data_IF_164698116143
#
_entry.id   IF_164698116143
#
_cell.length_a   1.000
_cell.length_b   1.000
_cell.length_c   1.000
_cell.angle_alpha   90.00
_cell.angle_beta   90.00
_cell.angle_gamma   90.00
#
_symmetry.space_group_name_H-M   'P 1'
#
loop_
_entity.id
_entity.type
_entity.pdbx_description
1 polymer ?
#
# COMPACT_ATOMS: atom_id res chain seq x y z
N UNK A 1 -59.55 -3.73 25.48
CA UNK A 1 -58.22 -4.50 26.83
C UNK A 1 -57.26 -5.18 25.75
N UNK A 2 -58.15 -5.97 24.87
CA UNK A 2 -57.28 -6.80 23.51
C UNK A 2 -56.89 -5.95 22.67
N UNK A 3 -57.64 -5.13 22.01
CA UNK A 3 -57.23 -4.42 21.17
C UNK A 3 -55.74 -3.35 21.20
N UNK A 4 -55.94 -2.98 22.52
CA UNK A 4 -55.06 -1.66 23.17
C UNK A 4 -53.64 -2.80 23.80
N UNK A 5 -53.68 -3.67 23.78
CA UNK A 5 -52.59 -4.34 24.11
C UNK A 5 -51.61 -5.06 22.96
N UNK A 6 -52.63 -5.68 21.80
CA UNK A 6 -51.87 -5.89 20.68
C UNK A 6 -51.35 -4.37 19.68
N UNK A 7 -51.92 -3.38 19.82
CA UNK A 7 -51.59 -1.91 19.06
C UNK A 7 -50.17 -1.99 19.96
N UNK A 8 -50.02 -1.55 21.55
CA UNK A 8 -48.53 -1.83 22.14
C UNK A 8 -47.37 -2.55 21.65
N UNK A 9 -48.06 -4.15 21.71
CA UNK A 9 -47.13 -5.19 21.19
C UNK A 9 -46.70 -4.92 19.59
N UNK A 10 -47.45 -4.31 18.77
CA UNK A 10 -47.31 -3.95 16.87
C UNK A 10 -46.11 -2.67 17.10
N UNK A 11 -46.57 -1.61 17.53
CA UNK A 11 -45.69 -0.66 18.14
C UNK A 11 -44.13 -0.53 18.21
N UNK A 12 -44.30 -1.64 20.05
CA UNK A 12 -43.20 -2.15 20.68
C UNK A 12 -42.12 -3.14 19.41
N UNK A 13 -42.85 -3.87 18.55
CA UNK A 13 -41.70 -4.45 17.50
C UNK A 13 -41.22 -3.80 16.45
N UNK A 14 -41.76 -2.75 15.38
CA UNK A 14 -41.72 -1.71 14.69
C UNK A 14 -40.29 -1.28 15.40
N UNK A 15 -40.02 -0.65 16.59
CA UNK A 15 -38.85 0.28 17.14
C UNK A 15 -37.81 -0.96 17.32
N UNK A 16 -38.34 -2.05 17.73
CA UNK A 16 -37.26 -3.07 17.56
C UNK A 16 -36.31 -3.66 16.54
N UNK A 17 -37.41 -3.96 15.42
CA UNK A 17 -36.93 -3.97 14.19
C UNK A 17 -35.85 -2.49 13.64
N UNK A 18 -36.72 -1.05 13.94
CA UNK A 18 -35.84 -0.20 13.69
C UNK A 18 -34.63 0.36 13.94
N UNK A 19 -34.74 -0.52 15.26
CA UNK A 19 -33.32 -0.35 16.55
C UNK A 19 -32.41 -1.54 16.02
N UNK A 20 -32.48 -2.53 15.63
CA UNK A 20 -31.67 -3.68 14.97
C UNK A 20 -31.26 -3.52 13.32
N UNK A 21 -32.13 -3.11 12.93
CA UNK A 21 -31.54 -2.52 11.43
C UNK A 21 -30.38 -1.34 11.73
N UNK A 22 -30.60 -0.31 12.39
CA UNK A 22 -29.60 0.62 12.76
C UNK A 22 -28.45 0.42 13.59
N UNK A 23 -28.50 -1.22 13.82
CA UNK A 23 -26.87 -1.43 14.35
C UNK A 23 -26.54 -2.15 13.14
N UNK A 24 -26.94 -2.28 12.10
CA UNK A 24 -26.51 -3.15 10.65
C UNK A 24 -25.77 -1.84 9.98
N UNK A 25 -26.51 -0.64 9.92
CA UNK A 25 -25.90 0.22 8.91
C UNK A 25 -24.41 0.92 9.49
N UNK A 26 -24.22 0.90 11.01
CA UNK A 26 -22.89 1.38 11.59
C UNK A 26 -21.60 0.56 11.31
N UNK A 27 -21.84 -0.29 10.88
CA UNK A 27 -20.84 -1.53 11.02
C UNK A 27 -19.84 -1.36 9.37
N UNK A 28 -20.28 -0.89 8.50
CA UNK A 28 -19.46 -0.23 6.91
C UNK A 28 -18.29 0.77 7.53
N UNK A 29 -18.72 1.49 8.14
CA UNK A 29 -17.68 3.05 8.16
C UNK A 29 -16.24 2.67 8.59
N UNK A 30 -15.86 1.81 9.06
CA UNK A 30 -14.34 1.71 9.53
C UNK A 30 -13.41 1.37 8.60
N UNK A 31 -13.26 1.54 7.30
CA UNK A 31 -12.69 1.01 6.49
C UNK A 31 -11.99 2.18 6.87
N UNK A 32 -10.82 2.29 7.28
CA UNK A 32 -9.07 3.16 7.20
C UNK A 32 -8.61 3.12 6.65
N UNK A 33 -9.03 3.73 5.49
CA UNK A 33 -7.39 3.93 4.25
C UNK A 33 -6.65 4.28 4.87
N UNK A 34 -5.58 3.95 5.51
CA UNK A 34 -4.29 4.86 5.74
C UNK A 34 -3.50 5.41 4.41
N UNK A 35 -3.96 6.46 4.50
CA UNK A 35 -3.35 7.57 3.69
C UNK A 35 -2.22 7.82 3.68
N UNK A 36 -0.73 7.12 3.73
CA UNK A 36 0.52 7.67 4.28
C UNK A 36 1.13 8.69 3.03
N UNK A 37 0.96 9.74 4.44
CA UNK A 37 2.28 11.13 3.40
C UNK A 37 3.46 10.48 3.34
N UNK A 38 3.97 10.30 2.47
CA UNK A 38 5.22 10.09 2.23
C UNK A 38 6.44 11.30 2.18
N UNK A 39 6.93 11.01 3.35
CA UNK A 39 7.84 11.93 3.23
C UNK A 39 9.34 12.08 2.40
N UNK A 40 9.25 10.66 1.68
CA UNK A 40 10.78 10.40 0.78
C UNK A 40 9.99 10.64 -0.64
N UNK A 41 10.86 11.23 -1.52
CA UNK A 41 10.27 12.01 -2.72
C UNK A 41 10.63 10.52 -3.97
N UNK A 42 9.44 9.88 -4.17
CA UNK A 42 9.54 9.13 -5.33
C UNK A 42 9.37 9.53 -6.40
N UNK A 43 9.59 8.86 -7.30
CA UNK A 43 9.70 9.00 -8.77
C UNK A 43 7.97 8.90 -9.21
N UNK A 44 7.73 9.23 -10.49
CA UNK A 44 6.40 9.06 -10.88
C UNK A 44 6.30 7.28 -11.76
N UNK A 45 5.44 6.99 -11.66
CA UNK A 45 5.02 5.84 -12.10
C UNK A 45 5.11 5.74 -13.66
N UNK A 46 5.15 7.00 -14.44
CA UNK A 46 5.20 7.12 -15.71
C UNK A 46 6.85 6.94 -16.47
N UNK A 47 7.85 6.89 -15.51
CA UNK A 47 8.92 6.65 -16.01
C UNK A 47 9.31 5.93 -15.59
N UNK A 48 8.56 4.79 -15.55
CA UNK A 48 8.59 2.87 -15.77
C UNK A 48 8.08 2.48 -17.17
N UNK A 49 9.11 1.56 -17.27
CA UNK A 49 8.90 1.42 -19.02
C UNK A 49 7.55 0.74 -18.86
N UNK A 50 6.23 0.83 -19.65
CA UNK A 50 5.44 0.60 -19.89
C UNK A 50 4.49 -0.63 -19.62
N UNK A 51 3.72 -1.20 -18.80
CA UNK A 51 2.83 -2.27 -19.60
C UNK A 51 3.61 -3.19 -18.92
N UNK A 52 4.15 -3.63 -18.43
CA UNK A 52 4.37 -5.65 -17.64
C UNK A 52 3.67 -5.70 -16.15
N UNK A 53 4.37 -7.49 -16.07
CA UNK A 53 3.68 -7.69 -14.37
C UNK A 53 5.10 -8.25 -14.31
N UNK A 54 5.88 -8.71 -13.09
CA UNK A 54 6.90 -9.74 -12.90
C UNK A 54 6.18 -10.14 -11.48
N UNK A 55 7.15 -11.03 -10.97
CA UNK A 55 6.68 -12.01 -9.73
C UNK A 55 8.56 -12.44 -9.42
N UNK A 56 8.71 -11.96 -8.00
CA UNK A 56 10.43 -11.33 -7.17
C UNK A 56 10.26 -11.79 -6.22
N UNK A 57 11.33 -12.69 -5.30
CA UNK A 57 11.66 -12.57 -4.26
C UNK A 57 12.55 -11.12 -3.82
N UNK A 58 11.62 -10.75 -2.29
CA UNK A 58 12.41 -9.46 -2.17
C UNK A 58 13.30 -10.38 -0.36
N UNK A 59 14.46 -9.57 -0.47
CA UNK A 59 15.50 -9.78 0.64
C UNK A 59 15.75 -8.56 0.96
N UNK A 60 15.51 -8.28 2.06
CA UNK A 60 15.21 -7.22 3.21
C UNK A 60 16.07 -7.05 4.34
N UNK A 61 17.17 -5.79 4.44
CA UNK A 61 17.60 -5.99 5.63
C UNK A 61 17.31 -4.52 6.33
N UNK A 62 15.87 -4.72 7.59
CA UNK A 62 15.62 -3.39 8.17
C UNK A 62 15.69 -4.02 9.39
N UNK A 63 15.89 -2.74 10.40
CA UNK A 63 16.03 -2.95 11.66
C UNK A 63 16.20 -3.99 11.82
N UNK A 64 17.62 -4.71 11.82
CA UNK A 64 18.48 -5.61 11.98
C UNK A 64 18.21 -7.07 11.83
N UNK A 65 16.57 -6.82 10.83
CA UNK A 65 16.32 -8.29 10.78
C UNK A 65 16.28 -8.62 9.39
N UNK A 66 16.32 -9.54 8.99
CA UNK A 66 16.65 -10.06 7.49
C UNK A 66 15.39 -10.71 7.35
N UNK A 67 14.12 -10.37 6.63
CA UNK A 67 12.92 -10.75 6.09
C UNK A 67 12.79 -10.67 4.71
N UNK A 68 12.48 -11.79 4.22
CA UNK A 68 12.28 -12.98 2.73
C UNK A 68 11.13 -12.67 2.52
N UNK A 69 10.56 -12.01 1.65
CA UNK A 69 9.06 -11.67 1.25
C UNK A 69 9.07 -12.51 -0.27
N UNK A 70 8.06 -12.13 -0.80
CA UNK A 70 7.57 -12.18 -2.28
C UNK A 70 6.71 -11.09 -3.39
N UNK A 71 6.85 -10.24 -4.01
CA UNK A 71 6.57 -9.45 -4.28
C UNK A 71 5.82 -9.87 -5.86
N UNK A 72 4.33 -9.35 -6.23
CA UNK A 72 3.98 -8.90 -7.53
C UNK A 72 3.96 -7.82 -8.22
N UNK A 73 4.81 -7.31 -9.43
CA UNK A 73 4.40 -6.17 -9.58
C UNK A 73 3.95 -5.88 -10.84
N UNK A 74 3.09 -5.04 -10.90
CA UNK A 74 2.16 -4.18 -12.10
C UNK A 74 2.73 -3.00 -12.85
N UNK A 75 2.64 -2.85 -13.89
CA UNK A 75 2.56 -1.08 -14.37
C UNK A 75 1.53 -1.10 -15.57
N UNK A 76 0.65 -0.53 -15.08
CA UNK A 76 -0.67 0.05 -16.23
C UNK A 76 -1.07 0.95 -16.28
N UNK A 77 -1.29 1.82 -16.98
CA UNK A 77 -1.92 3.08 -17.20
C UNK A 77 -1.02 4.59 -16.12
N UNK A 78 0.21 4.19 -16.24
CA UNK A 78 1.44 4.90 -15.55
C UNK A 78 0.42 4.83 -14.13
N UNK A 79 0.42 3.47 -13.90
CA UNK A 79 -0.44 3.18 -12.36
C UNK A 79 0.58 1.95 -11.88
N UNK A 80 1.50 2.17 -11.08
CA UNK A 80 2.00 1.19 -10.27
C UNK A 80 1.40 0.74 -8.99
N UNK A 81 1.44 -0.98 -8.95
CA UNK A 81 0.39 -1.74 -8.31
C UNK A 81 1.24 -2.74 -7.70
N UNK A 82 1.73 -3.10 -6.58
CA UNK A 82 2.89 -4.22 -5.58
C UNK A 82 1.95 -4.77 -5.15
N UNK A 83 1.79 -6.26 -4.84
CA UNK A 83 1.20 -7.18 -3.65
C UNK A 83 2.58 -7.65 -3.24
N UNK A 84 2.85 -7.62 -1.91
CA UNK A 84 3.73 -8.04 -1.11
C UNK A 84 3.68 -9.05 -0.15
N UNK A 85 3.67 -10.62 -0.58
CA UNK A 85 3.27 -11.98 0.31
C UNK A 85 4.49 -12.03 1.35
N UNK A 86 3.96 -12.65 2.06
CA UNK A 86 5.28 -13.58 3.14
C UNK A 86 5.77 -15.03 2.33
N UNK A 87 6.42 -15.53 3.28
CA UNK A 87 7.48 -16.58 2.99
C UNK A 87 6.29 -17.21 2.66
N UNK A 88 5.36 -17.26 3.22
CA UNK A 88 4.11 -18.36 3.34
C UNK A 88 2.84 -18.17 1.96
N UNK A 89 3.12 -17.46 1.00
CA UNK A 89 1.98 -16.64 0.36
C UNK A 89 1.04 -16.44 0.83
N UNK A 90 1.07 -15.86 2.31
CA UNK A 90 0.11 -14.97 2.22
C UNK A 90 0.25 -13.49 2.71
N UNK A 91 -1.02 -12.86 1.62
CA UNK A 91 -0.76 -11.41 0.99
C UNK A 91 -0.54 -10.50 2.57
N UNK A 92 0.38 -9.69 2.80
CA UNK A 92 0.54 -8.61 3.36
C UNK A 92 0.15 -7.43 3.58
N UNK A 93 0.38 -6.84 2.01
CA UNK A 93 0.00 -5.52 1.65
C UNK A 93 0.16 -5.49 0.44
N UNK A 94 -1.14 -4.19 -0.31
CA UNK A 94 -1.02 -4.13 -1.70
C UNK A 94 -0.89 -2.09 -1.40
N UNK A 95 0.30 -1.88 -2.57
CA UNK A 95 0.94 -0.65 -2.61
C UNK A 95 0.43 -0.26 -3.91
N UNK A 96 -0.43 0.65 -4.37
CA UNK A 96 -0.80 1.50 -5.52
C UNK A 96 0.09 3.01 -5.18
N UNK A 97 0.56 3.03 -6.52
CA UNK A 97 0.89 5.07 -6.95
C UNK A 97 0.04 5.04 -7.84
N UNK A 98 -0.06 6.54 -7.71
CA UNK A 98 -0.22 6.98 -9.25
C UNK A 98 -0.18 8.27 -9.21
N UNK A 99 1.28 8.81 -9.99
CA UNK A 99 1.63 9.87 -9.46
C UNK A 99 2.57 10.22 -8.33
N UNK A 100 2.47 11.17 -8.02
CA UNK A 100 3.16 11.47 -6.70
C UNK A 100 2.32 10.88 -5.47
N UNK A 101 0.75 10.13 -5.60
CA UNK A 101 0.18 9.59 -4.58
C UNK A 101 0.47 8.17 -4.39
N UNK A 102 0.52 7.67 -3.53
CA UNK A 102 1.05 6.47 -2.61
C UNK A 102 -0.26 5.95 -1.98
N UNK A 103 -0.84 4.63 -2.01
CA UNK A 103 -1.87 4.46 -1.29
C UNK A 103 -1.49 2.34 -0.84
N UNK A 104 -1.41 2.44 0.58
CA UNK A 104 -0.94 1.16 1.08
C UNK A 104 -2.57 0.77 1.73
N UNK A 105 -2.56 -0.65 1.17
CA UNK A 105 -3.40 -1.19 2.13
C UNK A 105 -2.74 -2.57 2.70
N UNK A 106 -3.18 -2.26 3.99
CA UNK A 106 -2.09 -3.54 4.72
C UNK A 106 -3.47 -4.23 5.09
N UNK A 107 -3.24 -5.75 5.09
CA UNK A 107 -3.82 -6.70 6.00
C UNK A 107 -4.38 -6.78 7.68
N UNK A 108 -5.38 -7.29 7.62
CA UNK A 108 -5.83 -6.79 9.36
C UNK A 108 -4.50 -7.30 10.01
N UNK A 109 -3.81 -8.44 10.01
CA UNK A 109 -2.77 -9.38 10.58
C UNK A 109 -1.90 -8.44 11.53
N UNK A 110 -1.19 -7.77 10.11
CA UNK A 110 0.01 -7.42 9.44
C UNK A 110 0.51 -6.77 11.58
N UNK A 111 1.36 -7.31 12.05
CA UNK A 111 1.69 -6.57 13.15
C UNK A 111 3.66 -5.73 13.09
N UNK A 112 3.91 -6.55 12.15
CA UNK A 112 5.62 -5.75 11.24
C UNK A 112 5.29 -4.52 10.28
N UNK A 113 5.81 -3.41 10.07
CA UNK A 113 5.88 -2.21 9.38
C UNK A 113 7.02 -2.13 8.43
N UNK A 114 6.57 -2.95 6.87
CA UNK A 114 7.32 -2.51 5.98
C UNK A 114 7.84 -1.41 6.06
N UNK A 115 9.44 -0.68 5.33
CA UNK A 115 9.74 0.03 4.70
C UNK A 115 8.91 0.54 3.56
N UNK A 116 7.64 0.94 3.65
CA UNK A 116 7.34 1.07 1.80
C UNK A 116 8.36 1.96 1.01
N UNK A 117 8.50 3.11 1.25
CA UNK A 117 9.14 3.84 0.00
C UNK A 117 10.14 3.60 0.00
N UNK A 118 11.11 2.54 0.45
CA UNK A 118 12.07 2.01 0.48
C UNK A 118 12.21 0.29 -0.49
N UNK A 119 10.62 -0.20 -0.27
CA UNK A 119 9.88 -0.95 -1.40
C UNK A 119 10.18 -0.77 -2.86
N UNK A 120 9.18 0.68 -2.92
CA UNK A 120 9.11 1.66 -3.82
C UNK A 120 10.21 1.95 -4.23
N UNK A 121 11.19 2.59 -4.35
CA UNK A 121 12.51 2.98 -4.49
C UNK A 121 13.44 1.56 -5.41
N UNK A 122 13.10 0.37 -4.57
CA UNK A 122 14.22 -0.77 -4.80
C UNK A 122 13.30 -1.07 -6.35
N UNK A 123 11.90 -0.98 -6.17
CA UNK A 123 11.40 -1.74 -7.96
C UNK A 123 11.68 -0.34 -8.66
N UNK A 124 11.88 0.67 -8.37
CA UNK A 124 12.42 2.32 -9.39
C UNK A 124 13.94 1.93 -10.14
N UNK A 125 14.56 1.59 -8.62
CA UNK A 125 15.94 1.26 -8.75
C UNK A 125 16.34 0.18 -10.22
N UNK A 126 15.35 -0.91 -10.10
CA UNK A 126 15.64 -2.13 -11.16
C UNK A 126 15.66 -1.49 -12.39
N UNK A 127 14.01 -1.26 -12.33
CA UNK A 127 13.39 -1.09 -13.95
C UNK A 127 13.22 -0.15 -14.59
N UNK A 128 13.63 1.59 -13.63
CA UNK A 128 13.72 2.63 -14.15
C UNK A 128 14.70 2.91 -14.93
N UNK A 129 14.67 3.69 -16.18
CA UNK A 129 16.42 3.77 -17.15
C UNK A 129 17.21 5.19 -16.13
N UNK A 130 18.46 4.85 -15.91
CA UNK A 130 19.01 5.72 -15.23
C UNK A 130 19.05 6.88 -15.24
N UNK A 131 18.62 7.43 -16.66
CA UNK A 131 18.48 8.86 -16.99
C UNK A 131 17.34 9.37 -16.40
N UNK A 132 16.26 8.45 -15.94
CA UNK A 132 15.03 9.27 -15.45
C UNK A 132 15.22 9.56 -13.90
N UNK A 133 15.99 9.05 -13.15
CA UNK A 133 16.47 9.39 -12.18
C UNK A 133 16.47 11.05 -11.60
N UNK A 134 16.80 11.98 -12.88
CA UNK A 134 17.18 13.18 -12.80
C UNK A 134 15.81 14.35 -12.61
N UNK A 135 14.83 13.48 -12.44
CA UNK A 135 13.69 14.18 -12.17
C UNK A 135 13.47 15.68 -10.98
N UNK A 136 12.47 16.62 -11.37
CA UNK A 136 12.43 18.02 -10.76
C UNK A 136 12.68 17.47 -9.07
N UNK A 137 13.20 18.38 -8.53
CA UNK A 137 13.37 18.36 -6.68
C UNK A 137 14.42 16.93 -6.24
N UNK A 138 14.76 16.10 -7.00
CA UNK A 138 15.05 14.89 -6.70
C UNK A 138 16.98 15.32 -6.39
N UNK A 139 17.12 14.70 -5.26
CA UNK A 139 18.46 14.71 -4.47
C UNK A 139 19.40 13.18 -4.64
N UNK A 140 18.55 12.07 -5.72
CA UNK A 140 18.94 10.95 -5.95
C UNK A 140 20.36 10.61 -7.00
N UNK A 141 20.90 10.21 -6.67
CA UNK A 141 22.23 9.47 -7.38
C UNK A 141 22.06 8.19 -7.84
N UNK A 142 22.46 7.99 -9.26
CA UNK A 142 22.44 6.14 -9.26
C UNK A 142 23.64 5.84 -9.24
N UNK A 143 24.26 4.84 -8.73
CA UNK A 143 25.97 4.29 -9.17
C UNK A 143 25.63 3.02 -9.51
N UNK A 144 26.72 2.83 -10.84
CA UNK A 144 26.37 1.05 -10.97
C UNK A 144 28.04 1.08 -10.43
N UNK A 145 27.92 -0.46 -9.81
CA UNK A 145 28.81 -0.75 -9.29
C UNK A 145 29.28 -2.56 -9.79
N UNK A 146 29.86 -3.00 -11.36
CA UNK A 146 28.96 -4.31 -11.45
C UNK A 146 27.62 -4.21 -11.93
N UNK A 147 26.95 -5.19 -11.78
CA UNK A 147 25.91 -6.16 -12.17
C UNK A 147 24.74 -5.17 -10.69
N UNK A 148 25.33 -4.17 -9.91
CA UNK A 148 24.75 -3.92 -8.77
C UNK A 148 24.33 -2.42 -9.13
N UNK A 149 22.92 -1.66 -9.30
CA UNK A 149 22.90 -0.49 -8.82
C UNK A 149 22.71 -0.16 -7.70
N UNK A 150 23.24 1.19 -7.13
CA UNK A 150 23.35 1.89 -6.02
C UNK A 150 22.34 3.37 -6.09
N UNK A 151 21.46 3.08 -5.14
CA UNK A 151 20.78 4.58 -5.11
C UNK A 151 21.27 5.07 -3.87
N UNK A 152 21.74 6.33 -4.00
CA UNK A 152 22.29 7.35 -2.99
C UNK A 152 21.18 8.55 -3.19
N UNK A 153 21.30 9.37 -1.67
CA UNK A 153 20.30 10.23 -1.71
C UNK A 153 21.78 11.37 -1.30
N UNK A 154 22.00 12.34 -2.16
CA UNK A 154 23.06 13.10 -2.34
C UNK A 154 22.18 14.45 -1.13
N UNK A 155 22.93 15.30 -0.29
CA UNK A 155 22.68 15.97 0.40
C UNK A 155 21.50 15.40 2.00
N UNK A 156 22.32 14.05 2.05
CA UNK A 156 22.35 13.66 3.65
C UNK A 156 23.39 14.07 4.43
N UNK A 157 23.52 15.55 4.43
CA UNK A 157 24.49 16.11 5.72
C UNK A 157 24.15 15.39 7.43
N UNK A 158 24.85 14.34 7.81
CA UNK A 158 24.51 13.50 8.77
C UNK A 158 24.32 14.46 10.02
#
# INVERSE_FOLDING_TARGET
>A
VKDFLQSILKSCFIYLEIFILSLFVTSCAHLKDNIVENKTLLPDPSNLPCCWQTTEKLEIKFKSEEISLSAVTAILDNKLIVVIFDSFGRKLLNISQTGGQVRVEKEIEMTEELPTDWLLLGIFLRDMPDIEWSFKESNWLVKRNGNKKILNQANRTV
#
